data_IF_989421809410
#
_entry.id   IF_989421809410
#
_cell.length_a   1.000
_cell.length_b   1.000
_cell.length_c   1.000
_cell.angle_alpha   90.00
_cell.angle_beta   90.00
_cell.angle_gamma   90.00
#
_symmetry.space_group_name_H-M   'P 1'
#
loop_
_entity.id
_entity.type
_entity.pdbx_description
1 polymer ?
#
# COMPACT_ATOMS: atom_id res chain seq x y z
N UNK A 1 30.16 31.10 -27.71
CA UNK A 1 29.33 30.68 -28.29
C UNK A 1 29.05 28.94 -27.84
N UNK A 2 29.84 28.70 -26.58
CA UNK A 2 30.61 26.95 -26.39
C UNK A 2 29.41 27.43 -24.79
N UNK A 3 29.42 28.30 -24.29
CA UNK A 3 28.44 28.07 -23.13
C UNK A 3 27.26 28.11 -23.20
N UNK A 4 26.74 28.61 -23.95
CA UNK A 4 25.03 28.44 -24.45
C UNK A 4 24.51 27.27 -24.21
N UNK A 5 25.19 26.33 -25.18
CA UNK A 5 25.08 24.96 -25.29
C UNK A 5 25.23 24.46 -24.00
N UNK A 6 25.98 24.32 -22.82
CA UNK A 6 26.33 23.79 -21.38
C UNK A 6 24.70 23.84 -20.37
N UNK A 7 24.65 25.12 -21.13
CA UNK A 7 23.32 25.63 -20.33
C UNK A 7 22.12 25.06 -20.61
N UNK A 8 21.76 24.65 -21.66
CA UNK A 8 20.93 24.37 -22.68
C UNK A 8 20.64 22.33 -22.26
N UNK A 9 22.25 22.00 -22.31
CA UNK A 9 22.40 20.15 -21.93
C UNK A 9 21.92 20.52 -20.25
N UNK A 10 22.47 21.38 -19.47
CA UNK A 10 21.80 21.24 -17.91
C UNK A 10 20.75 21.38 -17.59
N UNK A 11 19.86 22.08 -18.68
CA UNK A 11 18.78 22.12 -18.45
C UNK A 11 17.84 20.93 -19.03
N UNK A 12 18.35 19.85 -20.12
CA UNK A 12 18.19 18.81 -20.37
C UNK A 12 17.38 17.95 -19.20
N UNK A 13 18.81 17.89 -18.81
CA UNK A 13 19.63 17.11 -17.54
C UNK A 13 17.94 17.03 -16.68
N UNK A 14 18.07 18.12 -16.14
CA UNK A 14 17.51 18.40 -14.98
C UNK A 14 15.81 18.03 -15.17
N UNK A 15 15.16 17.75 -15.96
CA UNK A 15 13.64 17.15 -16.35
C UNK A 15 13.49 16.02 -16.39
N UNK A 16 14.30 14.78 -15.90
CA UNK A 16 14.33 13.51 -16.04
C UNK A 16 14.24 12.89 -14.38
N UNK A 17 14.24 13.18 -13.42
CA UNK A 17 14.53 12.96 -11.88
C UNK A 17 12.81 13.03 -11.76
N UNK A 18 11.56 12.77 -12.30
CA UNK A 18 10.74 12.49 -11.73
C UNK A 18 10.47 11.39 -10.96
N UNK A 19 11.42 10.80 -10.28
CA UNK A 19 11.00 9.52 -9.58
C UNK A 19 9.39 9.42 -9.09
N UNK A 20 8.48 8.68 -9.46
CA UNK A 20 7.44 8.59 -9.38
C UNK A 20 7.07 7.75 -8.04
N UNK A 21 7.11 8.02 -7.21
CA UNK A 21 6.65 7.45 -5.85
C UNK A 21 5.27 7.53 -5.75
N UNK A 22 4.96 5.85 -5.15
CA UNK A 22 3.49 5.62 -4.59
C UNK A 22 3.67 5.78 -3.28
N UNK A 23 2.75 6.68 -3.24
CA UNK A 23 2.02 7.07 -1.48
C UNK A 23 0.84 6.51 -1.03
N UNK A 24 0.77 5.85 0.05
CA UNK A 24 -0.06 5.52 0.87
C UNK A 24 -0.90 6.34 2.12
N UNK A 25 -1.27 6.95 2.07
CA UNK A 25 -2.17 7.56 3.20
C UNK A 25 -4.11 7.17 3.26
N UNK A 26 -3.95 6.21 4.85
CA UNK A 26 -5.37 5.38 5.30
C UNK A 26 -5.15 4.55 4.20
N UNK A 27 -6.44 4.89 3.43
CA UNK A 27 -6.98 4.12 2.41
C UNK A 27 -7.20 4.68 1.33
N UNK A 28 -6.14 5.43 0.93
CA UNK A 28 -5.97 6.15 -0.69
C UNK A 28 -4.51 6.11 -1.00
N UNK A 29 -4.48 5.65 -2.40
CA UNK A 29 -3.00 5.73 -2.66
C UNK A 29 -3.12 6.71 -3.58
N UNK A 30 -1.45 7.76 -3.97
CA UNK A 30 -0.98 8.88 -4.24
C UNK A 30 0.28 8.74 -5.80
N UNK A 31 0.06 8.58 -6.37
CA UNK A 31 1.10 8.27 -7.59
C UNK A 31 1.41 10.08 -8.13
N UNK A 32 2.49 10.43 -8.30
CA UNK A 32 2.42 12.14 -7.78
C UNK A 32 1.74 13.28 -7.46
N UNK A 33 1.26 12.67 -6.37
CA UNK A 33 0.28 13.61 -5.46
C UNK A 33 -1.52 13.48 -6.26
N UNK A 34 -1.13 12.67 -7.53
CA UNK A 34 -2.72 12.44 -7.53
C UNK A 34 -3.24 10.98 -7.32
N UNK A 35 -5.23 11.15 -6.98
CA UNK A 35 -5.11 10.19 -6.28
C UNK A 35 -5.62 8.93 -7.50
N UNK A 36 -4.37 7.37 -6.88
CA UNK A 36 -5.34 6.72 -7.80
C UNK A 36 -5.90 5.20 -7.09
N UNK A 37 -6.85 4.65 -8.12
CA UNK A 37 -7.65 3.69 -7.53
C UNK A 37 -6.64 2.13 -6.93
N UNK A 38 -7.22 1.31 -6.09
CA UNK A 38 -6.82 -0.03 -6.03
C UNK A 38 -6.62 -0.22 -7.05
N UNK A 39 -7.22 -1.11 -8.08
CA UNK A 39 -7.01 -1.68 -9.24
C UNK A 39 -6.03 -0.72 -10.51
N UNK A 40 -5.59 0.03 -10.64
CA UNK A 40 -4.44 0.77 -10.90
C UNK A 40 -3.22 0.41 -10.14
N UNK A 41 -3.30 0.25 -8.72
CA UNK A 41 -2.17 -0.14 -7.83
C UNK A 41 -1.89 -1.62 -8.44
N UNK A 42 -2.99 -2.21 -8.18
CA UNK A 42 -2.95 -3.67 -9.19
C UNK A 42 -2.15 -3.55 -9.95
N UNK A 43 -2.70 -3.42 -10.93
CA UNK A 43 -1.55 -3.02 -12.52
C UNK A 43 0.07 -2.55 -12.33
N UNK A 44 -0.01 -2.15 -11.59
CA UNK A 44 1.26 -0.77 -11.76
C UNK A 44 1.83 -2.23 -10.81
N UNK A 45 1.50 -2.98 -9.88
CA UNK A 45 2.59 -3.90 -9.58
C UNK A 45 2.45 -5.61 -9.89
N UNK A 46 1.61 -5.53 -11.08
CA UNK A 46 1.78 -6.70 -11.95
C UNK A 46 3.14 -6.87 -12.80
N UNK A 47 3.75 -6.32 -12.56
CA UNK A 47 5.51 -6.52 -12.98
C UNK A 47 6.12 -6.74 -11.83
N UNK A 48 5.68 -7.29 -10.78
CA UNK A 48 6.36 -7.90 -9.49
C UNK A 48 5.31 -8.89 -8.58
N UNK A 49 5.38 -9.48 -8.83
CA UNK A 49 4.70 -11.15 -8.36
C UNK A 49 4.36 -11.02 -7.18
N UNK A 50 6.01 -10.74 -6.57
CA UNK A 50 5.94 -10.87 -4.90
C UNK A 50 5.69 -9.90 -4.42
N UNK A 51 5.12 -8.68 -4.68
CA UNK A 51 4.58 -7.31 -4.01
C UNK A 51 3.11 -7.33 -4.47
N UNK A 52 2.87 -8.12 -5.75
CA UNK A 52 1.35 -8.32 -5.95
C UNK A 52 0.58 -9.59 -4.83
N UNK A 53 1.51 -10.74 -4.56
CA UNK A 53 1.43 -11.53 -3.75
C UNK A 53 1.17 -10.64 -2.14
N UNK A 54 2.01 -9.88 -1.45
CA UNK A 54 1.88 -9.67 -0.75
C UNK A 54 0.67 -8.56 -0.65
N UNK A 55 0.13 -7.53 -1.60
CA UNK A 55 -0.84 -7.07 -1.49
C UNK A 55 -2.07 -7.68 -1.50
N UNK A 56 -2.41 -8.85 -2.18
CA UNK A 56 -3.46 -10.01 -2.27
C UNK A 56 -3.92 -10.49 -0.84
N UNK A 57 -2.85 -11.02 0.12
CA UNK A 57 -2.71 -11.46 1.62
C UNK A 57 -3.16 -10.25 2.14
N UNK A 58 -2.51 -8.89 2.39
CA UNK A 58 -3.11 -7.79 2.63
C UNK A 58 -4.67 -7.71 2.66
N UNK A 59 -5.06 -7.42 1.82
CA UNK A 59 -6.42 -7.42 1.13
C UNK A 59 -7.69 -8.66 1.48
N UNK A 60 -7.18 -10.13 1.52
CA UNK A 60 -7.79 -10.64 2.27
C UNK A 60 -7.78 -10.85 3.86
N UNK A 61 -6.67 -10.33 4.19
CA UNK A 61 -6.64 -10.41 5.99
C UNK A 61 -7.84 -9.31 6.39
N UNK A 62 -7.55 -8.04 5.64
CA UNK A 62 -8.23 -7.23 5.68
C UNK A 62 -9.70 -7.29 5.66
N UNK A 63 -10.19 -8.26 4.64
CA UNK A 63 -11.49 -8.61 3.93
C UNK A 63 -12.22 -9.78 5.42
N UNK A 64 -10.84 -10.45 5.76
CA UNK A 64 -11.81 -11.15 6.83
C UNK A 64 -12.13 -10.19 8.05
N UNK A 65 -11.06 -9.37 8.38
CA UNK A 65 -11.18 -8.67 10.19
C UNK A 65 -12.43 -8.11 9.43
N UNK A 66 -12.82 -7.43 8.40
CA UNK A 66 -13.69 -6.25 8.01
C UNK A 66 -15.05 -7.23 8.15
N UNK A 67 -15.07 -8.59 7.57
CA UNK A 67 -16.15 -9.26 7.82
C UNK A 67 -16.71 -9.66 9.57
N UNK A 68 -15.41 -10.21 10.17
CA UNK A 68 -15.69 -10.22 11.56
C UNK A 68 -15.83 -9.23 12.61
N UNK A 69 -15.67 -8.26 12.55
CA UNK A 69 -16.50 -6.71 12.74
C UNK A 69 -17.86 -6.79 12.47
N UNK A 70 -18.30 -6.92 11.30
CA UNK A 70 -19.84 -6.75 10.81
C UNK A 70 -20.38 -8.22 11.42
N UNK A 71 -19.73 -9.10 11.47
CA UNK A 71 -20.64 -10.23 12.26
C UNK A 71 -21.15 -9.96 13.78
N UNK A 72 -19.67 -9.52 14.03
CA UNK A 72 -19.75 -9.47 15.65
C UNK A 72 -20.27 -8.40 16.08
N UNK A 73 -20.10 -6.73 15.31
CA UNK A 73 -20.90 -5.74 15.42
C UNK A 73 -22.36 -5.94 15.03
N UNK A 74 -23.20 -6.95 14.23
CA UNK A 74 -24.29 -7.02 14.06
C UNK A 74 -24.98 -7.89 15.10
N UNK A 75 -24.17 -8.76 15.46
CA UNK A 75 -24.75 -9.70 16.52
C UNK A 75 -24.81 -8.91 17.85
N UNK A 76 -23.82 -7.73 18.40
CA UNK A 76 -23.84 -6.91 19.45
C UNK A 76 -24.83 -5.95 19.44
N UNK A 77 -25.24 -5.76 17.95
CA UNK A 77 -26.32 -4.55 17.99
C UNK A 77 -28.01 -5.05 18.13
N UNK A 78 -27.83 -6.52 17.48
CA UNK A 78 -29.02 -7.12 17.58
C UNK A 78 -29.60 -7.64 19.26
N UNK A 79 -28.21 -8.17 20.30
CA UNK A 79 -28.67 -7.88 21.51
C UNK A 79 -28.66 -6.81 21.98
N UNK A 80 -28.13 -5.43 22.10
CA UNK A 80 -28.43 -3.81 22.41
C UNK A 80 -30.09 -3.99 22.05
N UNK A 81 -30.58 -4.35 20.43
CA UNK A 81 -31.62 -4.32 20.63
C UNK A 81 -33.10 -5.07 21.36
N UNK A 82 -32.76 -5.97 21.13
CA UNK A 82 -33.01 -7.40 21.66
C UNK A 82 -33.26 -6.46 23.47
N UNK A 83 -32.58 -5.89 24.25
CA UNK A 83 -32.44 -5.16 25.76
C UNK A 83 -33.37 -4.40 25.42
N UNK A 84 -33.70 -3.50 24.86
CA UNK A 84 -34.22 -2.09 24.62
C UNK A 84 -35.69 -2.71 24.46
N UNK A 85 -35.77 -3.57 23.61
CA UNK A 85 -37.63 -4.01 24.10
C UNK A 85 -38.01 -4.89 24.96
N UNK A 86 -36.94 -5.75 25.61
CA UNK A 86 -37.31 -6.79 26.43
C UNK A 86 -37.15 -6.74 27.98
N UNK A 87 -36.03 -5.26 28.46
CA UNK A 87 -34.85 -5.25 29.52
C UNK A 87 -34.35 -6.45 29.58
N UNK A 88 -34.46 -7.28 28.93
CA UNK A 88 -33.39 -8.80 29.68
C UNK A 88 -32.39 -8.89 28.24
N UNK A 89 -31.18 -8.94 29.03
CA UNK A 89 -29.83 -8.61 28.50
C UNK A 89 -29.22 -9.95 28.39
N UNK A 90 -29.39 -10.94 27.49
CA UNK A 90 -28.63 -12.16 27.53
C UNK A 90 -26.86 -11.93 27.45
N UNK A 91 -26.64 -12.37 28.41
CA UNK A 91 -25.16 -12.06 28.66
C UNK A 91 -24.43 -13.04 27.44
N UNK A 92 -24.73 -14.13 28.21
CA UNK A 92 -24.08 -15.58 26.81
C UNK A 92 -24.09 -15.06 25.51
N UNK A 93 -24.91 -14.30 24.42
CA UNK A 93 -24.73 -13.88 23.50
C UNK A 93 -24.30 -13.05 23.06
N UNK A 94 -24.66 -11.83 24.44
CA UNK A 94 -23.54 -10.79 24.00
C UNK A 94 -22.00 -10.63 24.13
N UNK A 95 -21.34 -11.88 24.76
CA UNK A 95 -20.20 -11.88 24.97
C UNK A 95 -19.38 -13.05 23.58
N UNK A 96 -20.76 -13.68 23.03
CA UNK A 96 -20.04 -14.25 21.72
C UNK A 96 -19.55 -12.81 20.63
N UNK A 97 -20.78 -12.06 20.89
CA UNK A 97 -20.85 -10.59 19.51
C UNK A 97 -19.37 -10.58 20.14
N UNK A 98 -19.17 -9.62 21.15
CA UNK A 98 -17.64 -8.60 21.69
C UNK A 98 -16.87 -9.67 21.64
N UNK A 99 -16.45 -10.95 21.39
CA UNK A 99 -15.42 -11.89 21.40
C UNK A 99 -15.26 -11.96 19.51
N UNK A 100 -15.70 -12.23 18.83
CA UNK A 100 -15.98 -11.87 17.08
C UNK A 100 -15.32 -10.92 17.29
N UNK A 101 -15.68 -9.80 17.74
CA UNK A 101 -14.77 -8.56 17.32
C UNK A 101 -13.67 -8.25 18.01
N UNK A 102 -13.33 -8.76 19.13
CA UNK A 102 -11.73 -8.92 19.61
C UNK A 102 -11.03 -9.85 18.57
N UNK A 103 -11.54 -10.66 18.25
CA UNK A 103 -10.48 -11.94 16.85
C UNK A 103 -10.80 -10.63 15.34
N UNK A 104 -11.45 -9.79 15.58
CA UNK A 104 -11.53 -9.23 14.37
C UNK A 104 -10.07 -7.80 14.34
N UNK A 105 -9.76 -7.81 15.48
CA UNK A 105 -8.89 -6.96 16.31
C UNK A 105 -7.62 -7.50 16.40
N UNK A 106 -7.73 -8.39 16.42
CA UNK A 106 -6.18 -9.46 16.08
C UNK A 106 -5.74 -9.91 14.92
N UNK A 107 -6.85 -9.94 14.20
CA UNK A 107 -6.95 -10.17 12.70
C UNK A 107 -6.20 -8.89 11.59
N UNK A 108 -7.12 -7.87 12.13
CA UNK A 108 -6.92 -6.59 11.73
C UNK A 108 -5.46 -5.82 11.96
N UNK A 109 -5.03 -6.77 13.03
CA UNK A 109 -3.64 -6.02 13.61
C UNK A 109 -2.43 -6.50 12.36
N UNK A 110 -1.72 -5.25 11.84
CA UNK A 110 -1.08 -5.72 10.79
C UNK A 110 -1.21 -5.31 9.96
N UNK A 111 -2.50 -5.45 9.27
CA UNK A 111 -2.83 -5.21 8.11
C UNK A 111 -2.20 -3.92 7.27
N UNK A 112 -2.31 -3.13 8.31
CA UNK A 112 -1.65 -1.42 7.33
C UNK A 112 -0.27 -2.01 6.97
N UNK A 113 0.66 -2.36 8.09
CA UNK A 113 2.18 -2.72 7.85
C UNK A 113 2.05 -3.15 6.45
N UNK A 114 1.63 -4.37 6.60
CA UNK A 114 1.36 -5.26 5.18
C UNK A 114 1.46 -4.44 3.86
N UNK A 115 0.22 -3.11 3.61
CA UNK A 115 0.26 -2.23 2.64
C UNK A 115 1.27 -1.64 2.41
N UNK A 116 1.67 -0.80 3.76
CA UNK A 116 3.06 0.01 3.71
C UNK A 116 4.63 -0.61 3.32
N UNK A 117 4.19 -1.74 3.42
CA UNK A 117 5.63 -2.69 2.88
C UNK A 117 5.55 -3.01 1.28
N UNK A 118 4.41 -3.32 0.74
CA UNK A 118 4.33 -3.62 -0.88
C UNK A 118 4.63 -1.79 -1.17
N UNK A 119 3.96 -1.22 -0.61
CA UNK A 119 4.35 0.04 -1.36
C UNK A 119 5.57 0.65 -1.49
N UNK A 120 6.47 0.26 -0.15
CA UNK A 120 7.74 0.65 0.10
C UNK A 120 8.61 -0.53 -0.80
N UNK A 121 8.42 -1.84 -0.68
CA UNK A 121 9.21 -2.72 -1.71
C UNK A 121 8.71 -2.48 -3.17
N UNK A 122 7.55 -1.60 -3.55
CA UNK A 122 7.28 -1.26 -5.07
C UNK A 122 8.40 0.14 -5.68
N UNK A 123 8.39 0.68 -4.28
CA UNK A 123 9.06 2.04 -4.47
C UNK A 123 10.76 1.77 -4.64
N UNK A 124 11.35 0.73 -3.88
CA UNK A 124 12.63 0.33 -3.94
C UNK A 124 12.91 -0.73 -5.25
N UNK A 125 11.87 -1.58 -5.48
CA UNK A 125 12.25 -2.12 -6.97
C UNK A 125 12.42 -0.94 -7.91
N UNK A 126 12.00 0.16 -7.97
CA UNK A 126 11.78 1.16 -9.15
C UNK A 126 13.17 1.83 -8.75
N UNK A 127 13.72 2.32 -7.50
CA UNK A 127 14.87 3.54 -7.67
C UNK A 127 15.86 2.40 -8.35
N UNK A 128 15.93 0.83 -7.59
CA UNK A 128 16.62 0.29 -8.02
C UNK A 128 16.67 0.06 -9.44
N UNK A 129 16.15 -0.31 -10.28
CA UNK A 129 16.03 -0.42 -11.97
C UNK A 129 16.51 1.08 -12.48
N UNK A 130 16.07 2.02 -11.88
CA UNK A 130 16.67 3.49 -12.40
C UNK A 130 18.32 3.54 -11.97
N UNK A 131 19.58 2.51 -11.22
CA UNK A 131 20.74 2.78 -11.00
C UNK A 131 21.42 3.26 -12.06
N UNK A 132 22.10 4.70 -11.17
CA UNK A 132 23.57 4.88 -12.39
C UNK A 132 24.38 3.81 -11.83
N UNK A 133 25.06 3.01 -13.10
CA UNK A 133 26.33 2.56 -12.75
C UNK A 133 27.55 3.03 -13.58
N UNK A 134 28.11 3.48 -12.67
CA UNK A 134 29.31 4.07 -13.21
C UNK A 134 30.53 2.84 -13.46
N UNK A 135 30.64 2.84 -14.86
CA UNK A 135 31.37 1.09 -15.45
C UNK A 135 33.02 2.08 -15.85
N UNK A 136 34.09 1.97 -14.80
CA UNK A 136 35.53 2.72 -15.32
C UNK A 136 35.63 1.39 -16.25
N UNK A 137 35.82 1.84 -17.50
CA UNK A 137 37.04 0.48 -18.22
C UNK A 137 37.86 1.56 -18.75
N UNK A 138 38.53 0.20 -19.47
CA UNK A 138 40.61 0.98 -19.08
C UNK A 138 40.51 1.70 -20.05
N UNK A 139 39.50 1.99 -21.23
CA UNK A 139 39.48 2.92 -22.96
C UNK A 139 38.58 4.17 -22.04
N UNK A 140 37.98 4.08 -21.23
CA UNK A 140 37.60 5.70 -20.82
C UNK A 140 35.89 5.41 -20.35
N UNK A 141 35.95 6.50 -19.59
CA UNK A 141 34.59 7.06 -18.90
C UNK A 141 33.03 6.34 -19.43
N UNK A 142 32.44 5.61 -19.15
CA UNK A 142 31.06 4.96 -19.92
C UNK A 142 30.13 5.51 -19.04
N UNK A 143 29.14 6.35 -19.41
CA UNK A 143 28.14 5.99 -18.34
C UNK A 143 27.18 5.16 -18.71
N UNK A 144 26.84 4.23 -18.12
CA UNK A 144 25.30 3.36 -18.45
C UNK A 144 24.52 3.49 -17.29
N UNK A 145 23.25 4.49 -18.16
CA UNK A 145 22.01 4.31 -17.88
C UNK A 145 21.02 2.97 -18.26
N UNK A 146 20.58 2.59 -17.65
CA UNK A 146 20.01 1.77 -16.78
C UNK A 146 18.45 2.26 -16.43
N UNK A 147 17.64 1.73 -17.49
CA UNK A 147 16.21 2.08 -17.44
C UNK A 147 15.30 1.24 -16.74
#
# INVERSE_FOLDING_TARGET
MKTKYLFLFFLLCSSTLFCQNLIREKWHYYQNKEPITSKEVKKLFANSPQILKNLKKAELQFAISSGLFLMGGAYTGGQIGHLSATKELEWKKASIGVGIIALGFVVSKGVNKKFDAAVRDYNQQKTKKSSFKWNPSKLGLGICLSF
#
